data_IF_605139126183
#
_entry.id   IF_605139126183
#
_cell.length_a   1.000
_cell.length_b   1.000
_cell.length_c   1.000
_cell.angle_alpha   90.00
_cell.angle_beta   90.00
_cell.angle_gamma   90.00
#
_symmetry.space_group_name_H-M   'P 1'
#
loop_
_entity.id
_entity.type
_entity.pdbx_description
1 polymer ?
#
# COMPACT_ATOMS: atom_id res chain seq x y z
N UNK A 1 -47.70 -49.31 -6.97
CA UNK A 1 -47.09 -48.09 -6.40
C UNK A 1 -45.60 -47.95 -5.92
N UNK A 2 -45.05 -47.59 -6.91
CA UNK A 2 -43.61 -47.69 -6.12
C UNK A 2 -43.16 -46.20 -5.49
N UNK A 3 -42.28 -46.11 -4.75
CA UNK A 3 -42.28 -45.20 -3.87
C UNK A 3 -40.83 -44.66 -3.92
N UNK A 4 -41.36 -43.30 -4.60
CA UNK A 4 -40.13 -42.32 -4.91
C UNK A 4 -38.81 -41.77 -4.13
N UNK A 5 -37.92 -42.50 -3.77
CA UNK A 5 -37.10 -41.89 -3.26
C UNK A 5 -36.48 -40.33 -3.63
N UNK A 6 -36.45 -39.17 -2.55
CA UNK A 6 -35.87 -38.24 -2.66
C UNK A 6 -34.62 -39.00 -2.46
N UNK A 7 -34.06 -38.16 -3.28
CA UNK A 7 -32.17 -37.76 -3.46
C UNK A 7 -31.87 -36.99 -2.60
N UNK A 8 -31.26 -36.53 -1.62
CA UNK A 8 -31.01 -35.23 -0.81
C UNK A 8 -29.15 -34.78 -1.37
N UNK A 9 -29.51 -33.85 -2.64
CA UNK A 9 -28.23 -33.78 -2.84
C UNK A 9 -27.53 -32.87 -1.51
N UNK A 10 -26.33 -33.55 -0.88
CA UNK A 10 -25.37 -33.03 -0.15
C UNK A 10 -25.01 -31.95 -0.88
N UNK A 11 -25.26 -30.34 -0.51
CA UNK A 11 -24.89 -29.37 -0.97
C UNK A 11 -23.44 -29.55 0.18
N UNK A 12 -22.35 -29.62 -0.79
CA UNK A 12 -21.12 -29.57 -0.33
C UNK A 12 -20.16 -28.45 -0.37
N UNK A 13 -20.96 -27.45 0.32
CA UNK A 13 -20.01 -25.76 0.11
C UNK A 13 -18.58 -26.06 0.56
N UNK A 14 -18.18 -25.47 -0.66
CA UNK A 14 -16.50 -25.35 -0.98
C UNK A 14 -16.42 -24.46 0.72
N UNK A 15 -15.42 -25.05 1.14
CA UNK A 15 -14.61 -24.33 2.20
C UNK A 15 -14.32 -23.24 1.66
N UNK A 16 -15.34 -21.85 2.13
CA UNK A 16 -14.76 -20.09 1.99
C UNK A 16 -13.58 -20.22 2.80
N UNK A 17 -12.45 -19.97 1.48
CA UNK A 17 -11.25 -19.26 2.16
C UNK A 17 -11.28 -18.44 3.45
N UNK A 18 -10.77 -17.89 4.38
CA UNK A 18 -10.65 -17.20 5.12
C UNK A 18 -10.83 -15.93 4.79
N UNK A 19 -12.04 -14.92 4.89
CA UNK A 19 -11.94 -13.66 4.73
C UNK A 19 -10.59 -13.04 4.74
N UNK A 20 -10.14 -12.13 4.07
CA UNK A 20 -8.89 -11.65 4.47
C UNK A 20 -9.01 -10.90 5.00
N UNK A 21 -10.05 -10.02 5.79
CA UNK A 21 -9.66 -9.72 7.00
C UNK A 21 -10.38 -10.40 7.99
N UNK A 22 -9.58 -11.01 9.00
CA UNK A 22 -9.85 -11.46 10.63
C UNK A 22 -10.53 -10.99 11.17
N UNK A 23 -11.19 -11.47 12.56
CA UNK A 23 -11.89 -10.15 13.58
C UNK A 23 -11.70 -9.48 13.99
N UNK A 24 -10.21 -9.02 13.35
CA UNK A 24 -9.43 -7.59 13.97
C UNK A 24 -9.80 -6.54 13.32
N UNK A 25 -10.24 -5.59 13.82
CA UNK A 25 -10.81 -3.98 12.49
C UNK A 25 -8.89 -4.02 12.16
N UNK A 26 -8.84 -3.31 10.71
CA UNK A 26 -7.49 -3.05 10.14
C UNK A 26 -8.04 -2.03 9.59
N UNK A 27 -6.86 -1.35 9.23
CA UNK A 27 -7.37 0.29 7.99
C UNK A 27 -6.23 -0.59 7.21
N UNK A 28 -6.58 -0.29 5.94
CA UNK A 28 -6.07 -0.82 4.56
C UNK A 28 -6.10 0.47 3.72
N UNK A 29 -5.10 1.12 3.17
CA UNK A 29 -5.19 2.04 2.39
C UNK A 29 -5.45 2.21 0.97
N UNK A 30 -6.68 2.71 0.85
CA UNK A 30 -7.08 2.54 -1.14
C UNK A 30 -6.46 4.13 -1.16
N UNK A 31 -5.54 3.75 -2.16
CA UNK A 31 -5.20 5.26 -2.81
C UNK A 31 -5.90 5.09 -4.92
N UNK A 32 -5.89 6.58 -5.24
CA UNK A 32 -6.53 6.60 -6.26
C UNK A 32 -5.28 7.16 -7.34
N UNK A 33 -4.96 6.44 -8.85
CA UNK A 33 -4.48 6.99 -9.51
C UNK A 33 -4.39 6.88 -11.13
N UNK A 34 -3.55 7.26 -11.72
CA UNK A 34 -4.05 7.68 -13.20
C UNK A 34 -3.15 6.20 -13.52
N UNK A 35 -3.61 5.20 -14.09
CA UNK A 35 -3.70 4.56 -14.81
C UNK A 35 -3.45 3.12 -14.04
N UNK A 36 -3.96 2.53 -13.52
CA UNK A 36 -3.49 1.49 -11.56
C UNK A 36 -2.80 0.37 -12.72
N UNK A 37 -2.84 0.15 -13.89
CA UNK A 37 -2.35 -1.12 -14.14
C UNK A 37 -0.52 -0.50 -14.20
N UNK A 38 -0.47 0.28 -14.49
CA UNK A 38 0.57 0.92 -14.55
C UNK A 38 1.53 0.99 -12.83
N UNK A 39 0.51 1.65 -12.38
CA UNK A 39 0.63 2.00 -10.80
C UNK A 39 0.99 0.24 -10.40
N UNK A 40 0.59 -0.56 -10.43
CA UNK A 40 0.58 -1.82 -9.89
C UNK A 40 1.40 -2.79 -10.31
N UNK A 41 2.24 -2.41 -11.76
CA UNK A 41 3.32 -2.80 -12.17
C UNK A 41 4.69 -1.96 -11.36
N UNK A 42 4.45 -0.57 -11.02
CA UNK A 42 5.34 -0.05 -10.63
C UNK A 42 5.54 -0.44 -8.90
N UNK A 43 4.65 -0.79 -8.46
CA UNK A 43 4.93 -1.38 -6.83
C UNK A 43 5.22 -2.81 -6.91
N UNK A 44 5.25 -3.52 -7.46
CA UNK A 44 5.96 -4.89 -7.95
C UNK A 44 7.36 -4.88 -8.39
N UNK A 45 7.56 -3.80 -9.31
CA UNK A 45 9.23 -3.15 -9.52
C UNK A 45 9.88 -2.62 -7.96
N UNK A 46 9.19 -1.94 -7.50
CA UNK A 46 9.60 -0.77 -6.28
C UNK A 46 9.30 -1.54 -4.90
N UNK A 47 8.75 -2.10 -4.88
CA UNK A 47 8.51 -2.77 -3.40
C UNK A 47 7.92 -4.05 -3.14
N UNK A 48 8.17 -4.99 -4.21
CA UNK A 48 7.78 -6.32 -4.30
C UNK A 48 6.61 -6.79 -4.55
N UNK A 49 5.56 -5.80 -4.87
CA UNK A 49 4.07 -5.48 -4.72
C UNK A 49 3.38 -7.27 -5.20
N UNK A 50 2.88 -8.11 -4.50
CA UNK A 50 2.66 -9.02 -5.34
C UNK A 50 0.64 -8.87 -5.33
N UNK A 51 0.15 -8.96 -6.84
CA UNK A 51 -1.42 -8.82 -7.07
C UNK A 51 -2.49 -10.11 -6.28
N UNK A 52 -3.10 -9.59 -5.64
CA UNK A 52 -3.90 -10.48 -4.76
C UNK A 52 -5.37 -11.01 -6.22
N UNK A 53 -6.09 -9.43 -6.37
CA UNK A 53 -6.89 -9.75 -6.89
C UNK A 53 -7.19 -8.03 -7.71
N UNK A 54 -7.97 -8.22 -8.43
CA UNK A 54 -8.36 -7.18 -9.47
C UNK A 54 -10.04 -7.12 -9.96
N UNK A 55 -10.63 -6.19 -10.39
CA UNK A 55 -11.91 -5.66 -10.37
C UNK A 55 -11.68 -4.67 -11.58
N UNK A 56 -11.66 -5.22 -12.91
CA UNK A 56 -11.56 -4.52 -14.35
C UNK A 56 -13.27 -3.92 -14.48
N UNK A 57 -13.46 -2.55 -15.46
CA UNK A 57 -14.62 -2.36 -15.59
C UNK A 57 -15.04 -2.29 -17.64
N UNK A 58 -16.15 -1.98 -18.19
CA UNK A 58 -15.79 -2.29 -19.27
C UNK A 58 -15.46 -1.22 -20.37
N UNK A 59 -15.10 0.07 -19.86
CA UNK A 59 -14.12 0.78 -20.61
C UNK A 59 -12.66 1.21 -20.20
N UNK A 60 -12.09 -0.56 -19.82
CA UNK A 60 -11.11 -0.97 -19.69
C UNK A 60 -10.40 -0.15 -18.42
N UNK A 61 -10.86 0.95 -17.52
CA UNK A 61 -10.49 0.96 -16.02
C UNK A 61 -10.05 0.01 -15.00
N UNK A 62 -9.77 0.19 -14.26
CA UNK A 62 -9.28 -0.91 -12.75
C UNK A 62 -10.48 0.25 -12.01
N UNK A 63 -11.53 -0.20 -11.29
CA UNK A 63 -12.49 0.14 -10.24
C UNK A 63 -11.30 -0.70 -9.12
N UNK A 64 -10.62 -1.88 -9.06
CA UNK A 64 -9.85 -1.89 -7.82
C UNK A 64 -8.85 -3.14 -8.48
N UNK A 65 -7.48 -2.67 -7.78
CA UNK A 65 -6.68 -3.80 -7.54
C UNK A 65 -6.07 -3.94 -6.31
N UNK A 66 -5.88 -4.93 -5.61
CA UNK A 66 -5.80 -5.30 -4.16
C UNK A 66 -4.33 -5.33 -4.40
N UNK A 67 -3.19 -5.22 -4.01
CA UNK A 67 -1.65 -5.52 -3.81
C UNK A 67 -1.79 -6.08 -2.64
N UNK A 68 -0.39 -6.95 -2.13
CA UNK A 68 0.40 -7.54 -1.20
C UNK A 68 1.32 -6.46 -0.91
N UNK A 69 1.85 -6.09 -0.17
CA UNK A 69 2.81 -5.38 0.04
C UNK A 69 3.72 -5.86 1.27
N UNK A 70 4.72 -6.85 1.64
CA UNK A 70 4.98 -7.61 3.18
C UNK A 70 3.75 -8.15 3.50
N UNK A 71 3.59 -7.73 4.75
CA UNK A 71 2.09 -7.90 5.69
C UNK A 71 1.04 -7.25 5.14
N UNK A 72 1.25 -6.05 4.12
CA UNK A 72 -0.03 -5.17 4.51
C UNK A 72 -0.59 -5.32 3.30
N UNK A 73 -1.74 -4.60 3.37
CA UNK A 73 -2.67 -4.45 1.85
C UNK A 73 -3.02 -2.88 1.65
N UNK A 74 -2.38 -2.86 -0.08
CA UNK A 74 -2.70 -1.67 -0.32
C UNK A 74 -4.19 -1.83 -1.76
N UNK A 75 -4.90 -1.22 -1.31
CA UNK A 75 -5.96 -0.75 -3.00
C UNK A 75 -5.82 0.14 -3.50
N UNK A 76 -5.72 0.00 -4.85
CA UNK A 76 -5.76 1.27 -5.73
C UNK A 76 -6.79 0.92 -6.92
N UNK A 77 -6.94 1.91 -7.67
CA UNK A 77 -7.83 2.46 -8.39
C UNK A 77 -7.81 3.49 -9.15
N UNK A 78 -8.03 3.39 -10.50
CA UNK A 78 -7.96 4.40 -11.57
C UNK A 78 -8.82 5.50 -11.00
N UNK A 79 -8.21 6.87 -11.58
CA UNK A 79 -9.02 7.76 -10.60
C UNK A 79 -10.45 7.92 -12.01
N UNK A 80 -11.60 8.02 -11.07
CA UNK A 80 -13.03 8.49 -11.81
C UNK A 80 -13.82 9.76 -11.34
N UNK A 81 -13.25 10.90 -12.58
CA UNK A 81 -13.41 12.37 -12.11
C UNK A 81 -14.83 12.53 -11.92
N UNK A 82 -15.92 11.86 -13.21
CA UNK A 82 -17.14 11.77 -12.85
C UNK A 82 -17.92 11.61 -12.00
N UNK A 83 -17.21 10.97 -11.15
CA UNK A 83 -17.53 10.79 -9.64
C UNK A 83 -17.08 11.13 -8.19
N UNK A 84 -16.25 12.31 -8.87
CA UNK A 84 -15.09 12.80 -7.53
C UNK A 84 -13.92 12.24 -6.83
N UNK A 85 -13.80 10.80 -8.11
CA UNK A 85 -12.68 10.01 -7.39
C UNK A 85 -11.41 10.27 -7.97
N UNK A 86 -10.71 11.11 -7.51
CA UNK A 86 -9.45 12.25 -8.17
C UNK A 86 -7.96 11.44 -7.61
N UNK A 87 -7.23 11.48 -8.02
CA UNK A 87 -5.69 11.00 -8.60
C UNK A 87 -4.92 12.29 -8.03
N UNK A 88 -3.74 12.02 -7.26
CA UNK A 88 -2.69 13.55 -6.76
C UNK A 88 -2.74 14.19 -7.45
N UNK A 89 -2.49 13.98 -8.77
CA UNK A 89 -1.95 14.97 -10.14
C UNK A 89 -3.49 15.72 -10.52
N UNK A 90 -4.75 15.59 -10.11
CA UNK A 90 -5.93 16.03 -10.36
C UNK A 90 -5.79 16.84 -9.45
N UNK A 91 -5.80 16.77 -8.13
CA UNK A 91 -5.89 17.87 -6.69
C UNK A 91 -4.71 18.80 -6.74
N UNK A 92 -3.45 18.25 -7.40
CA UNK A 92 -2.27 19.28 -6.93
C UNK A 92 -1.77 18.30 -5.84
N UNK A 93 -1.16 17.03 -4.76
CA UNK A 93 -1.16 16.72 -4.27
C UNK A 93 -1.62 15.97 -3.49
N UNK A 94 -0.99 15.68 -2.21
CA UNK A 94 -1.66 14.28 -1.13
C UNK A 94 -1.15 15.03 0.00
N UNK A 95 -1.90 15.22 1.11
CA UNK A 95 -1.64 15.17 2.60
C UNK A 95 -1.34 14.04 3.10
N UNK A 96 -1.39 12.85 2.08
CA UNK A 96 -1.37 11.54 3.44
C UNK A 96 0.03 10.76 2.55
N UNK A 97 0.53 10.48 3.25
CA UNK A 97 2.21 9.76 3.01
C UNK A 97 2.12 8.29 3.17
N UNK A 98 2.11 7.22 2.57
CA UNK A 98 1.91 5.72 3.07
C UNK A 98 3.34 5.55 3.66
N UNK A 99 3.63 5.09 4.89
CA UNK A 99 4.50 4.59 5.64
C UNK A 99 4.99 2.63 5.22
N UNK A 100 6.12 2.33 4.90
CA UNK A 100 6.85 1.54 4.75
C UNK A 100 8.27 0.60 5.70
N UNK A 101 7.79 0.36 6.66
CA UNK A 101 8.97 -0.11 7.36
C UNK A 101 9.47 -1.95 6.89
N UNK A 102 10.97 -1.15 7.14
CA UNK A 102 11.74 -2.71 5.87
C UNK A 102 12.82 -3.07 6.99
N UNK A 103 13.63 -4.19 6.65
CA UNK A 103 14.59 -4.45 6.90
C UNK A 103 16.06 -3.66 6.28
N UNK A 104 16.21 -3.27 5.05
CA UNK A 104 16.89 -2.46 4.84
C UNK A 104 16.43 -1.87 3.73
N UNK A 105 16.84 -0.68 4.28
CA UNK A 105 15.70 0.73 4.05
C UNK A 105 16.78 1.09 2.57
N UNK A 106 18.19 1.03 2.56
CA UNK A 106 18.51 1.18 1.77
C UNK A 106 18.47 0.55 0.32
N UNK A 107 18.44 -1.01 0.24
CA UNK A 107 17.80 -1.69 -0.76
C UNK A 107 16.84 -0.96 -1.22
N UNK A 108 15.95 -1.28 -0.72
CA UNK A 108 14.36 -1.12 -1.00
C UNK A 108 14.18 0.15 -1.69
N UNK A 109 14.78 1.42 -0.94
CA UNK A 109 15.08 2.99 -1.52
C UNK A 109 15.69 3.28 -2.71
N UNK A 110 16.73 2.02 -2.97
CA UNK A 110 17.21 2.41 -4.13
C UNK A 110 16.63 1.67 -5.23
N UNK A 111 15.88 0.74 -5.11
CA UNK A 111 15.36 -0.20 -6.13
C UNK A 111 14.32 0.73 -6.34
N UNK A 112 13.40 1.06 -5.57
CA UNK A 112 11.94 2.73 -5.80
C UNK A 112 12.49 3.50 -6.38
N UNK A 113 13.55 3.59 -6.61
CA UNK A 113 14.25 5.17 -7.33
C UNK A 113 14.76 4.27 -8.69
N UNK A 114 15.35 2.99 -8.98
CA UNK A 114 15.47 2.93 -10.12
C UNK A 114 14.08 2.31 -10.74
N UNK A 115 13.31 1.96 -10.16
CA UNK A 115 11.50 1.69 -10.74
C UNK A 115 10.99 3.02 -11.07
N UNK A 116 11.14 4.30 -10.68
CA UNK A 116 11.60 5.55 -11.54
C UNK A 116 10.57 6.66 -10.33
N UNK A 117 10.73 6.12 -8.84
CA UNK A 117 10.33 7.08 -7.45
C UNK A 117 11.28 8.40 -7.74
N UNK A 118 10.92 9.26 -7.34
CA UNK A 118 11.38 10.89 -6.80
C UNK A 118 11.92 11.22 -5.73
N UNK A 119 13.20 11.16 -5.29
CA UNK A 119 13.72 10.90 -3.89
C UNK A 119 13.32 12.51 -3.21
N UNK A 120 12.24 12.62 -2.24
CA UNK A 120 11.83 13.68 -1.89
C UNK A 120 12.50 14.34 -0.67
N UNK A 121 13.11 13.30 0.24
CA UNK A 121 13.91 13.46 1.46
C UNK A 121 14.80 11.90 1.20
N UNK A 122 16.23 12.49 1.46
CA UNK A 122 17.34 11.40 1.01
C UNK A 122 17.39 10.38 2.65
N UNK A 123 17.93 9.14 2.47
CA UNK A 123 17.97 8.39 3.38
C UNK A 123 19.09 8.85 4.45
N UNK A 124 18.07 8.97 6.04
CA UNK A 124 19.20 9.39 6.97
C UNK A 124 19.38 8.91 7.86
N UNK A 125 20.57 8.73 9.30
CA UNK A 125 19.63 8.76 10.31
C UNK A 125 19.57 9.48 11.66
N UNK A 126 17.89 9.25 11.74
CA UNK A 126 17.13 10.30 12.65
C UNK A 126 17.46 10.29 14.01
N UNK A 127 17.29 11.35 14.70
CA UNK A 127 16.99 10.96 16.11
C UNK A 127 16.51 10.18 16.90
N UNK A 128 15.14 10.15 16.53
CA UNK A 128 14.87 8.90 16.62
C UNK A 128 14.68 6.91 16.38
N UNK A 129 16.02 7.07 16.13
CA UNK A 129 16.75 5.72 15.98
C UNK A 129 16.14 5.30 14.86
N UNK A 130 15.83 5.57 13.63
CA UNK A 130 15.71 5.13 12.56
C UNK A 130 16.78 5.72 11.43
N UNK A 131 16.76 4.84 10.50
CA UNK A 131 17.41 5.15 8.88
C UNK A 131 15.67 5.49 8.34
N UNK A 132 15.66 6.75 7.71
CA UNK A 132 14.53 7.14 7.54
C UNK A 132 14.71 8.20 5.75
N UNK A 133 13.96 8.00 5.05
CA UNK A 133 13.51 8.42 3.63
C UNK A 133 12.51 8.90 3.25
N UNK A 134 12.41 9.80 2.30
CA UNK A 134 10.91 10.16 1.62
C UNK A 134 11.15 9.85 0.17
N UNK A 135 10.35 9.62 -0.45
CA UNK A 135 10.23 8.96 -2.02
C UNK A 135 8.63 9.57 -2.49
N UNK A 136 8.33 10.22 -3.81
CA UNK A 136 7.30 10.34 -4.23
C UNK A 136 7.58 9.50 -6.01
N UNK A 137 5.97 8.86 -5.62
CA UNK A 137 5.81 7.50 -7.00
C UNK A 137 5.27 8.31 -8.18
N UNK A 138 5.61 7.85 -9.40
CA UNK A 138 5.20 8.46 -10.58
C UNK A 138 3.86 8.88 -10.55
N UNK A 139 2.85 8.50 -9.55
CA UNK A 139 1.79 8.39 -9.48
C UNK A 139 1.10 9.64 -8.55
N UNK A 140 2.08 10.50 -8.04
CA UNK A 140 1.67 11.44 -6.84
C UNK A 140 2.07 11.14 -5.16
N UNK A 141 2.22 10.18 -5.06
CA UNK A 141 1.79 8.88 -3.65
C UNK A 141 3.00 9.72 -2.93
N UNK A 142 2.92 10.20 -1.77
CA UNK A 142 4.68 10.16 -0.62
C UNK A 142 3.93 8.79 -0.21
N UNK A 143 5.96 8.08 0.04
CA UNK A 143 5.86 7.01 0.89
C UNK A 143 7.30 7.39 1.65
N UNK A 144 7.06 6.88 3.41
CA UNK A 144 8.23 7.06 3.96
C UNK A 144 8.92 5.76 4.01
N UNK A 145 10.07 5.36 3.33
CA UNK A 145 10.84 4.18 4.11
C UNK A 145 11.48 4.49 5.02
N UNK A 146 11.25 3.65 6.22
CA UNK A 146 11.93 3.47 7.42
C UNK A 146 12.76 2.11 7.42
N UNK A 147 13.74 1.88 8.44
CA UNK A 147 14.64 0.80 8.71
C UNK A 147 14.67 1.29 10.30
N UNK A 148 14.24 0.50 11.39
CA UNK A 148 14.68 0.91 12.54
C UNK A 148 16.11 0.04 13.01
N UNK A 149 17.12 0.97 13.87
CA UNK A 149 18.55 1.08 13.89
C UNK A 149 18.83 0.60 15.64
N UNK A 150 17.83 1.29 16.42
CA UNK A 150 18.34 1.61 17.40
C UNK A 150 17.14 1.67 17.89
N UNK A 151 16.92 1.73 19.72
CA UNK A 151 15.89 2.32 20.35
C UNK A 151 16.46 3.80 21.24
N UNK A 152 15.40 4.51 21.14
CA UNK A 152 15.58 5.61 21.80
C UNK A 152 14.81 6.24 22.55
N UNK A 153 14.91 6.33 24.39
CA UNK A 153 14.30 6.82 24.88
C UNK A 153 12.92 7.76 24.56
N UNK A 154 11.57 7.78 24.65
CA UNK A 154 11.04 8.70 24.58
C UNK A 154 11.04 10.21 24.57
N UNK A 155 11.82 10.62 26.35
CA UNK A 155 12.05 11.94 26.61
C UNK A 155 13.48 12.36 25.86
N UNK A 156 14.29 11.59 25.36
CA UNK A 156 16.00 12.05 24.39
C UNK A 156 15.14 12.51 22.84
N UNK A 157 13.86 11.83 22.64
CA UNK A 157 13.74 12.22 21.12
C UNK A 157 12.96 13.18 21.52
N UNK A 158 12.18 13.33 22.40
CA UNK A 158 11.35 14.62 22.66
C UNK A 158 11.99 15.94 22.74
N UNK A 159 13.44 15.32 23.58
CA UNK A 159 14.67 16.68 23.76
C UNK A 159 14.83 17.43 22.83
N UNK A 160 15.49 15.91 21.74
CA UNK A 160 16.18 16.06 20.13
C UNK A 160 15.20 17.07 19.47
N UNK A 161 13.81 16.62 19.58
CA UNK A 161 13.02 17.16 18.76
C UNK A 161 12.89 18.55 18.81
N UNK A 162 12.73 19.48 20.10
CA UNK A 162 12.82 20.81 20.39
C UNK A 162 13.97 21.16 20.35
N UNK A 163 15.37 20.88 20.18
CA UNK A 163 16.61 21.07 19.65
C UNK A 163 16.18 21.22 17.96
N UNK A 164 15.58 20.34 16.94
CA UNK A 164 15.18 20.58 15.47
C UNK A 164 14.86 21.08 14.62
N UNK A 165 13.73 21.57 15.46
CA UNK A 165 12.89 22.83 15.39
C UNK A 165 12.55 24.00 15.84
N UNK A 166 13.89 24.61 16.80
CA UNK A 166 14.35 25.69 17.42
C UNK A 166 14.50 27.05 16.74
#
# INVERSE_FOLDING_TARGET
MPHLAMLGGNNVQAPRSPAPYGRLMSITPHIVVRGAERAAAFYRDAFGAEEVSRIPIPDGRLMSIQLRIGDGLLHLADEFPEMGVLAPPSIGGTPVVLALNVVDAEAVFAQAVTAGAEIRQPLADMFWGDLHGQLEDPFGHRWNISQHLRDIPNDEVVAAAARAFA
#
